data_IF_981529287563
#
_entry.id   IF_981529287563
#
_cell.length_a   1.000
_cell.length_b   1.000
_cell.length_c   1.000
_cell.angle_alpha   90.00
_cell.angle_beta   90.00
_cell.angle_gamma   90.00
#
_symmetry.space_group_name_H-M   'P 1'
#
loop_
_entity.id
_entity.type
_entity.pdbx_description
1 polymer ?
#
# COMPACT_ATOMS: atom_id res chain seq x y z
N UNK A 1 15.22 8.70 10.35
CA UNK A 1 14.79 9.77 9.60
C UNK A 1 14.40 9.89 8.31
N UNK A 2 13.24 9.65 7.73
CA UNK A 2 12.68 9.62 6.87
C UNK A 2 11.23 9.65 6.41
N UNK A 3 10.28 10.97 7.22
CA UNK A 3 9.12 10.74 7.04
C UNK A 3 8.43 11.54 5.51
N UNK A 4 7.71 10.92 4.65
CA UNK A 4 7.27 11.40 3.52
C UNK A 4 6.63 12.57 3.84
N UNK A 5 6.20 12.82 5.14
CA UNK A 5 5.60 14.17 5.71
C UNK A 5 5.89 15.31 5.42
N UNK A 6 5.61 16.00 4.97
CA UNK A 6 6.12 17.59 4.77
C UNK A 6 5.29 18.54 5.60
N UNK A 7 5.94 18.10 7.19
CA UNK A 7 4.89 18.85 8.23
C UNK A 7 6.99 18.64 8.99
N UNK A 8 7.22 19.83 9.56
CA UNK A 8 8.46 19.72 10.69
C UNK A 8 7.90 19.60 12.07
N UNK A 9 6.75 18.85 12.38
CA UNK A 9 6.59 18.37 13.34
C UNK A 9 6.01 16.85 14.00
N UNK A 10 5.71 16.38 15.14
CA UNK A 10 5.72 14.98 15.33
C UNK A 10 4.78 15.21 16.80
N UNK A 11 4.03 14.37 16.73
CA UNK A 11 2.73 13.66 17.70
C UNK A 11 3.21 12.65 18.57
N UNK A 12 3.58 12.50 19.88
CA UNK A 12 3.25 11.25 20.37
C UNK A 12 2.60 11.53 21.29
N UNK A 13 1.85 10.01 21.31
CA UNK A 13 0.55 9.83 22.20
C UNK A 13 1.37 9.51 23.94
N UNK A 14 0.56 9.98 24.49
CA UNK A 14 1.16 9.77 26.34
C UNK A 14 -0.18 9.40 27.12
N UNK A 15 0.07 9.16 28.54
CA UNK A 15 -1.23 8.68 29.06
C UNK A 15 -2.47 9.53 29.15
N UNK A 16 -1.84 10.71 29.02
CA UNK A 16 -3.07 12.13 28.89
C UNK A 16 -3.70 12.15 27.62
N UNK A 17 -3.17 11.76 26.89
CA UNK A 17 -3.88 11.54 25.44
C UNK A 17 -5.19 10.88 25.36
N UNK A 18 -5.99 11.10 25.04
CA UNK A 18 -7.44 10.81 24.65
C UNK A 18 -7.63 11.11 23.21
N UNK A 19 -8.33 9.55 22.56
CA UNK A 19 -8.87 9.51 21.67
C UNK A 19 -10.24 8.96 21.35
N UNK A 20 -11.33 10.18 20.93
CA UNK A 20 -12.84 9.81 20.90
C UNK A 20 -13.21 9.50 19.36
N UNK A 21 -14.11 8.98 18.84
CA UNK A 21 -14.79 8.91 17.46
C UNK A 21 -15.25 10.29 17.37
N UNK A 22 -15.41 10.43 16.18
CA UNK A 22 -15.87 11.71 15.51
C UNK A 22 -17.24 11.17 15.13
N UNK A 23 -18.44 11.70 15.66
CA UNK A 23 -19.83 11.37 15.18
C UNK A 23 -20.33 12.18 14.56
N UNK A 24 -20.18 13.13 13.68
CA UNK A 24 -20.15 14.24 13.15
C UNK A 24 -19.65 13.79 11.82
N UNK A 25 -20.21 13.42 10.05
CA UNK A 25 -19.93 13.62 8.94
C UNK A 25 -19.52 15.02 8.60
N UNK A 26 -18.36 15.80 9.26
CA UNK A 26 -17.26 16.83 8.51
C UNK A 26 -17.12 16.69 7.65
N UNK A 27 -17.86 17.73 6.23
CA UNK A 27 -16.81 17.38 4.90
C UNK A 27 -15.48 18.62 5.31
N UNK A 28 -15.46 18.74 6.25
CA UNK A 28 -13.86 19.49 6.14
C UNK A 28 -12.68 18.53 6.93
N UNK A 29 -12.64 16.91 6.89
CA UNK A 29 -11.67 16.14 7.04
C UNK A 29 -11.35 16.11 5.53
N UNK A 30 -10.15 16.36 5.40
CA UNK A 30 -9.53 15.60 3.65
C UNK A 30 -9.56 14.00 3.23
N UNK A 31 -9.97 13.68 2.28
CA UNK A 31 -9.97 12.43 2.08
C UNK A 31 -9.13 11.98 1.61
N UNK A 32 -8.68 10.97 1.51
CA UNK A 32 -7.11 10.08 0.85
C UNK A 32 -7.51 10.62 -0.85
N UNK A 33 -6.66 11.00 -1.33
CA UNK A 33 -6.57 11.55 -2.93
C UNK A 33 -5.67 10.17 -3.46
N UNK A 34 -6.08 9.93 -4.51
CA UNK A 34 -4.99 8.96 -5.48
C UNK A 34 -5.04 9.18 -6.92
N UNK A 35 -3.23 9.46 -6.97
CA UNK A 35 -3.10 9.99 -8.30
C UNK A 35 -2.74 8.34 -8.96
N UNK A 36 -3.75 8.01 -9.30
CA UNK A 36 -3.67 6.42 -10.17
C UNK A 36 -3.10 6.48 -11.12
N UNK A 37 -1.54 5.77 -11.42
CA UNK A 37 -0.78 5.33 -12.18
C UNK A 37 -1.03 4.38 -12.95
N UNK A 38 -1.71 3.75 -14.83
CA UNK A 38 -1.90 2.35 -14.97
C UNK A 38 -0.80 1.72 -14.84
N UNK A 39 -0.86 0.21 -14.69
CA UNK A 39 0.78 -0.55 -14.51
C UNK A 39 1.59 -0.59 -15.63
N UNK A 40 0.76 -0.39 -16.86
CA UNK A 40 1.95 -0.07 -18.28
C UNK A 40 2.38 0.95 -18.31
N UNK A 41 2.55 1.87 -17.39
CA UNK A 41 3.38 3.32 -17.61
C UNK A 41 4.22 3.32 -16.48
N UNK A 42 4.27 2.18 -15.76
CA UNK A 42 4.82 2.12 -14.24
C UNK A 42 6.37 1.82 -15.00
N UNK A 43 6.94 1.43 -15.98
CA UNK A 43 7.65 1.00 -16.41
C UNK A 43 8.96 1.77 -16.75
N UNK A 44 8.23 3.66 -17.37
CA UNK A 44 8.75 4.47 -17.56
C UNK A 44 8.96 5.99 -16.26
N UNK A 45 8.79 5.11 -15.65
CA UNK A 45 8.65 5.66 -14.13
C UNK A 45 10.09 5.40 -13.66
N UNK A 46 10.90 6.90 -13.14
CA UNK A 46 12.16 6.75 -12.16
C UNK A 46 11.97 5.28 -11.04
N UNK A 47 12.61 4.79 -11.24
CA UNK A 47 12.93 3.26 -9.69
C UNK A 47 13.19 3.99 -8.88
N UNK A 48 12.18 3.59 -7.50
CA UNK A 48 11.82 4.00 -6.37
C UNK A 48 10.84 5.57 -5.95
N UNK A 49 10.47 5.53 -7.17
CA UNK A 49 9.26 6.81 -7.46
C UNK A 49 7.45 6.09 -6.78
N UNK A 50 7.17 7.21 -5.96
CA UNK A 50 5.86 6.18 -5.07
C UNK A 50 4.83 6.53 -6.41
N UNK A 51 4.37 5.20 -6.50
CA UNK A 51 2.86 5.08 -7.41
C UNK A 51 1.66 4.82 -6.80
N UNK A 52 0.55 5.44 -7.00
CA UNK A 52 -0.90 5.23 -6.68
C UNK A 52 -0.89 4.20 -7.80
N UNK A 53 -1.67 2.91 -7.58
CA UNK A 53 -2.22 2.18 -8.61
C UNK A 53 -3.19 1.15 -8.15
N UNK A 54 -3.88 0.84 -9.16
CA UNK A 54 -5.06 -0.02 -8.86
C UNK A 54 -4.89 -1.13 -10.15
N UNK A 55 -5.54 -2.63 -9.48
CA UNK A 55 -5.36 -3.80 -10.35
C UNK A 55 -6.18 -4.80 -9.43
N UNK A 56 -6.62 -5.82 -10.46
CA UNK A 56 -6.72 -7.50 -10.36
C UNK A 56 -5.70 -8.20 -9.68
N UNK A 57 -5.30 -8.75 -8.50
CA UNK A 57 -4.77 -9.64 -8.04
C UNK A 57 -5.05 -10.84 -8.92
N UNK A 58 -4.18 -11.42 -8.99
CA UNK A 58 -4.32 -12.47 -10.49
C UNK A 58 -3.96 -13.80 -9.74
N UNK A 59 -2.63 -13.50 -9.01
CA UNK A 59 -1.88 -14.58 -7.73
C UNK A 59 -1.29 -14.23 -6.65
N UNK A 60 -1.42 -14.81 -6.05
CA UNK A 60 -0.64 -14.70 -4.30
C UNK A 60 0.32 -15.73 -4.37
N UNK A 61 1.51 -15.55 -3.98
CA UNK A 61 2.41 -16.31 -3.85
C UNK A 61 2.38 -16.44 -2.64
N UNK A 62 3.26 -17.68 -2.35
CA UNK A 62 3.60 -18.58 -0.98
C UNK A 62 4.02 -17.62 0.05
N UNK A 63 4.11 -17.27 1.24
CA UNK A 63 4.99 -16.57 1.83
C UNK A 63 6.71 -16.83 2.48
N UNK A 64 7.00 -16.39 1.58
CA UNK A 64 8.55 -16.71 1.70
C UNK A 64 9.36 -15.91 3.08
N UNK A 65 10.29 -16.53 3.83
CA UNK A 65 10.91 -16.27 4.93
C UNK A 65 12.31 -16.43 4.99
N UNK A 66 12.94 -15.10 4.69
CA UNK A 66 14.84 -15.21 4.40
C UNK A 66 15.21 -15.66 6.07
N UNK A 67 16.65 -15.66 5.77
CA UNK A 67 17.87 -16.02 7.07
C UNK A 67 17.26 -14.30 8.12
N UNK A 68 17.45 -13.72 7.66
CA UNK A 68 17.29 -12.11 8.14
C UNK A 68 16.20 -11.97 8.58
N UNK A 69 15.01 -12.90 8.60
CA UNK A 69 14.13 -13.13 9.57
C UNK A 69 12.67 -12.04 8.66
N UNK A 70 13.08 -11.65 7.67
CA UNK A 70 12.23 -10.96 6.29
C UNK A 70 11.17 -11.69 6.05
N UNK A 71 9.87 -11.45 6.42
CA UNK A 71 8.93 -12.21 5.42
C UNK A 71 8.41 -11.36 3.77
N UNK A 72 8.08 -11.82 2.97
CA UNK A 72 7.72 -11.74 1.79
C UNK A 72 6.88 -12.31 1.07
N UNK A 73 5.94 -11.94 0.79
CA UNK A 73 4.96 -12.40 0.09
C UNK A 73 4.67 -11.49 -1.30
N UNK A 74 4.72 -12.54 -2.76
CA UNK A 74 4.33 -11.44 -3.67
C UNK A 74 3.18 -11.65 -4.21
N UNK A 75 2.64 -10.77 -5.17
CA UNK A 75 1.13 -11.10 -5.70
C UNK A 75 1.60 -9.88 -7.04
N UNK A 76 0.82 -10.57 -7.97
CA UNK A 76 0.76 -10.35 -9.16
C UNK A 76 -0.66 -9.56 -9.72
N UNK A 77 -0.49 -8.26 -10.38
CA UNK A 77 -1.19 -7.32 -10.19
C UNK A 77 -1.45 -7.06 -11.91
N UNK A 78 -2.68 -7.16 -12.22
CA UNK A 78 -3.16 -6.99 -13.98
C UNK A 78 -4.23 -5.72 -13.70
N UNK A 79 -4.45 -4.73 -14.86
CA UNK A 79 -5.12 -4.16 -15.04
C UNK A 79 -5.87 -4.14 -16.37
N UNK A 80 -6.74 -2.85 -16.58
CA UNK A 80 -7.30 -3.02 -18.12
C UNK A 80 -6.24 -2.78 -19.51
N UNK A 81 -4.98 -2.33 -18.83
CA UNK A 81 -4.25 -2.01 -20.22
C UNK A 81 -3.67 -3.76 -20.51
N UNK A 82 -3.81 -4.55 -19.83
CA UNK A 82 -3.29 -5.94 -19.70
C UNK A 82 -1.81 -6.23 -19.27
N UNK A 83 -1.06 -5.00 -19.10
CA UNK A 83 0.22 -5.20 -18.22
C UNK A 83 0.20 -6.17 -16.98
N UNK A 84 1.02 -6.79 -16.78
CA UNK A 84 1.28 -7.14 -14.77
C UNK A 84 2.10 -6.38 -14.44
N UNK A 85 2.28 -6.83 -13.14
CA UNK A 85 3.45 -5.97 -12.06
C UNK A 85 3.06 -6.56 -10.75
N UNK A 86 4.50 -7.07 -10.38
CA UNK A 86 4.57 -7.66 -8.95
C UNK A 86 4.76 -6.34 -7.83
N UNK A 87 4.15 -6.73 -7.15
CA UNK A 87 3.91 -6.11 -5.77
C UNK A 87 4.22 -6.89 -4.84
N UNK A 88 5.14 -6.79 -3.98
CA UNK A 88 5.64 -7.09 -2.97
C UNK A 88 5.21 -6.99 -1.50
N UNK A 89 4.66 -7.54 -0.98
CA UNK A 89 4.26 -7.22 0.61
C UNK A 89 5.44 -7.52 1.23
N UNK A 90 5.52 -7.01 3.06
CA UNK A 90 6.87 -7.04 3.52
C UNK A 90 6.00 -7.77 4.98
N UNK A 91 6.73 -8.35 5.81
CA UNK A 91 6.47 -8.43 7.28
C UNK A 91 5.19 -8.95 7.78
N UNK A 92 4.54 -7.69 8.50
CA UNK A 92 2.92 -8.15 8.80
C UNK A 92 2.13 -8.19 7.72
N UNK A 93 2.22 -7.05 6.62
CA UNK A 93 1.58 -7.03 5.78
C UNK A 93 1.96 -8.44 4.59
N UNK A 94 3.15 -8.80 4.65
CA UNK A 94 2.80 -10.47 4.10
C UNK A 94 2.22 -11.62 5.04
N UNK A 95 1.93 -11.79 5.94
CA UNK A 95 1.62 -12.52 6.60
C UNK A 95 0.29 -12.75 6.54
N UNK A 96 -0.17 -11.33 6.93
CA UNK A 96 -1.76 -11.11 7.46
C UNK A 96 -2.16 -10.82 6.07
N UNK A 97 -1.42 -10.74 4.66
CA UNK A 97 -2.77 -10.45 3.89
C UNK A 97 -3.34 -12.26 3.24
N UNK A 98 -4.79 -11.71 3.58
CA UNK A 98 -5.63 -12.86 3.37
C UNK A 98 -5.67 -13.61 1.73
N UNK A 99 -5.39 -15.03 1.43
CA UNK A 99 -5.37 -15.54 0.30
C UNK A 99 -6.08 -15.55 -0.70
N UNK A 100 -7.23 -15.61 0.12
CA UNK A 100 -9.00 -15.56 -0.53
C UNK A 100 -8.51 -14.45 -1.59
N UNK A 101 -8.29 -13.22 -1.37
CA UNK A 101 -8.47 -11.70 -2.23
C UNK A 101 -7.77 -12.20 -3.72
N UNK A 102 -7.47 -13.28 -4.32
CA UNK A 102 -7.21 -13.63 -5.71
C UNK A 102 -8.62 -13.69 -6.26
N UNK A 103 -8.49 -12.68 -7.31
CA UNK A 103 -9.16 -11.88 -8.37
C UNK A 103 -10.00 -11.21 -7.87
N UNK A 104 -9.78 -10.44 -6.44
CA UNK A 104 -10.36 -8.92 -5.91
C UNK A 104 -9.62 -8.05 -6.66
N UNK A 105 -9.75 -6.67 -6.44
CA UNK A 105 -9.23 -5.46 -6.48
C UNK A 105 -8.64 -5.25 -5.48
N UNK A 106 -7.46 -4.56 -5.64
CA UNK A 106 -6.42 -4.38 -4.96
C UNK A 106 -6.05 -2.86 -4.95
N UNK A 107 -6.18 -1.86 -4.61
CA UNK A 107 -5.72 -0.49 -4.66
C UNK A 107 -4.59 -0.52 -3.53
N UNK A 108 -3.76 0.32 -4.53
CA UNK A 108 -2.39 0.24 -3.63
C UNK A 108 -1.99 1.82 -3.62
N UNK A 109 -1.55 2.46 -2.62
CA UNK A 109 -1.20 3.49 -2.45
C UNK A 109 0.53 4.08 -1.66
N UNK A 110 1.02 4.83 -2.97
CA UNK A 110 2.52 4.90 -1.97
C UNK A 110 3.96 4.02 -2.61
N UNK A 111 3.02 2.69 -3.05
CA UNK A 111 4.31 2.12 -3.27
C UNK A 111 5.57 1.86 -4.15
N UNK A 112 6.52 1.20 -4.14
CA UNK A 112 7.99 1.62 -4.28
C UNK A 112 8.42 0.68 -4.76
#
# INVERSE_FOLDING_TARGET
ENTSLKNDYEMTLTRQTEIKPCEEDDNDIPEIKYDLVPISELANLEARTSVDTIGICKEVGELQTFPSGKKRRELTLVDSSNAAVILNLWNEDAVNFDGHVQQQVILVKGAR
#
